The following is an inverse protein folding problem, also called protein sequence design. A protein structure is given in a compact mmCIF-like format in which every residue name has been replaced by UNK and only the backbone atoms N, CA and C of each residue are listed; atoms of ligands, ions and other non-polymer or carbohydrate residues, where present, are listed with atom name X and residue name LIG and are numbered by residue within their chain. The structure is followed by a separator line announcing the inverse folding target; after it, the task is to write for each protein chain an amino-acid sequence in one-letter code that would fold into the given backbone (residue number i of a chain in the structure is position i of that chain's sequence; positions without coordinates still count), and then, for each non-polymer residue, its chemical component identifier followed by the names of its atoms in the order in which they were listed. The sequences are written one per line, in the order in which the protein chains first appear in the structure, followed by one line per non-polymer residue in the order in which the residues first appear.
data_IF_574582234149
#
_entry.id   IF_574582234149
#
_cell.length_a   1.000
_cell.length_b   1.000
_cell.length_c   1.000
_cell.angle_alpha   90.00
_cell.angle_beta   90.00
_cell.angle_gamma   90.00
#
_symmetry.space_group_name_H-M   'P 1'
#
loop_
_entity.id
_entity.type
_entity.pdbx_description
1 polymer ?
#
# COMPACT_ATOMS: atom_id res chain seq x y z
N UNK A 1 3.57 -17.45 -15.32
CA UNK A 1 4.67 -16.10 -15.50
C UNK A 1 5.28 -16.33 -14.10
N UNK A 2 6.57 -16.08 -13.67
CA UNK A 2 6.74 -15.40 -12.59
C UNK A 2 6.17 -14.22 -12.01
N UNK A 3 5.62 -14.02 -10.83
CA UNK A 3 5.20 -13.32 -10.20
C UNK A 3 5.92 -12.40 -9.14
N UNK A 4 7.36 -13.08 -8.88
CA UNK A 4 8.35 -12.15 -8.04
C UNK A 4 8.53 -11.03 -8.75
N UNK A 5 9.60 -10.18 -7.53
CA UNK A 5 10.41 -8.92 -8.01
C UNK A 5 11.21 -8.78 -9.00
N UNK A 6 11.68 -10.41 -8.99
CA UNK A 6 12.94 -9.80 -10.54
C UNK A 6 11.98 -9.74 -11.77
N UNK A 7 10.91 -10.51 -11.70
CA UNK A 7 10.13 -10.05 -13.15
C UNK A 7 9.31 -9.26 -13.46
N UNK A 8 9.52 -8.37 -12.29
CA UNK A 8 9.03 -6.79 -12.51
C UNK A 8 10.72 -5.99 -12.81
N UNK A 9 11.64 -6.21 -12.30
CA UNK A 9 12.72 -5.05 -12.13
C UNK A 9 13.53 -5.63 -13.56
N UNK A 10 13.84 -6.71 -14.01
CA UNK A 10 14.15 -7.20 -15.01
C UNK A 10 13.58 -6.46 -16.46
N UNK A 11 12.47 -6.34 -16.66
CA UNK A 11 11.74 -5.71 -17.62
C UNK A 11 11.33 -3.97 -17.51
N UNK A 12 11.84 -3.63 -16.10
CA UNK A 12 12.19 -2.47 -16.58
C UNK A 12 13.67 -1.45 -16.77
N UNK A 13 14.79 -2.57 -16.10
CA UNK A 13 15.78 -2.52 -16.59
C UNK A 13 16.28 -1.87 -17.97
N UNK A 14 15.50 -2.11 -19.01
CA UNK A 14 16.11 -1.22 -20.37
C UNK A 14 15.35 -0.39 -20.24
N UNK A 15 14.16 -0.14 -19.73
CA UNK A 15 13.47 0.94 -19.73
C UNK A 15 14.02 2.72 -19.00
N UNK A 16 14.60 1.83 -17.81
CA UNK A 16 15.10 2.90 -17.15
C UNK A 16 16.57 3.16 -17.84
N UNK A 17 17.32 1.94 -18.54
CA UNK A 17 18.80 2.59 -19.16
C UNK A 17 18.44 3.21 -20.21
N UNK A 18 16.99 3.28 -21.24
CA UNK A 18 16.71 3.84 -22.20
C UNK A 18 16.24 5.87 -21.96
N UNK A 19 15.91 5.40 -20.79
CA UNK A 19 16.10 7.44 -19.80
C UNK A 19 17.02 7.52 -19.18
N UNK A 20 18.14 7.10 -19.20
CA UNK A 20 19.35 7.45 -18.83
C UNK A 20 19.52 8.05 -20.22
N UNK A 21 20.28 7.28 -20.69
CA UNK A 21 20.75 7.08 -22.55
C UNK A 21 20.15 8.37 -23.02
N UNK A 22 19.13 8.73 -23.17
CA UNK A 22 18.24 9.81 -24.10
C UNK A 22 18.13 10.59 -23.04
N UNK A 23 17.69 10.75 -22.03
CA UNK A 23 17.20 11.71 -20.86
C UNK A 23 17.89 11.79 -19.66
N UNK A 24 19.38 12.37 -20.15
CA UNK A 24 20.22 12.40 -18.46
C UNK A 24 20.00 13.41 -17.41
N UNK A 25 19.22 14.37 -18.23
CA UNK A 25 18.18 14.93 -17.32
C UNK A 25 17.36 15.02 -16.48
N UNK A 26 17.14 13.48 -16.01
CA UNK A 26 16.52 12.53 -15.21
C UNK A 26 17.27 12.39 -14.14
N UNK A 27 16.70 12.29 -13.13
CA UNK A 27 18.00 12.30 -11.90
C UNK A 27 16.36 11.78 -10.98
N UNK A 28 15.23 11.71 -11.11
CA UNK A 28 13.90 11.16 -9.97
C UNK A 28 13.43 10.09 -10.21
N UNK A 29 12.91 9.34 -9.90
CA UNK A 29 11.97 8.50 -10.36
C UNK A 29 10.55 8.56 -9.94
N UNK A 30 9.66 8.15 -9.94
CA UNK A 30 8.03 8.46 -9.36
C UNK A 30 7.35 7.18 -10.16
N UNK A 31 7.23 5.65 -9.34
CA UNK A 31 6.43 4.97 -9.70
C UNK A 31 4.81 4.98 -9.43
N UNK A 32 3.70 4.66 -9.46
CA UNK A 32 2.49 4.39 -9.27
C UNK A 32 2.40 3.26 -9.81
N UNK A 33 1.53 2.25 -9.17
CA UNK A 33 1.14 0.52 -8.86
C UNK A 33 -0.37 0.78 -8.38
N UNK A 34 -0.78 -0.61 -8.47
CA UNK A 34 -1.85 -1.04 -7.38
C UNK A 34 -1.15 -1.53 -6.26
N UNK A 35 -1.78 -1.86 -5.32
CA UNK A 35 -1.09 -2.22 -4.00
C UNK A 35 -1.56 -3.62 -3.67
N UNK A 36 -1.35 -4.76 -5.00
CA UNK A 36 -1.24 -6.10 -4.47
C UNK A 36 0.31 -6.39 -3.76
N UNK A 37 -0.22 -6.98 -2.46
CA UNK A 37 1.38 -7.17 -1.62
C UNK A 37 2.03 -8.12 -2.12
N UNK A 38 1.61 -9.35 -2.24
CA UNK A 38 2.35 -10.64 -3.28
C UNK A 38 3.05 -9.57 -4.64
N UNK A 39 3.21 -8.83 -5.60
CA UNK A 39 3.37 -8.16 -6.05
C UNK A 39 4.35 -6.76 -6.14
N UNK A 40 3.99 -5.99 -5.59
CA UNK A 40 4.34 -4.76 -5.83
C UNK A 40 4.77 -4.32 -4.10
N UNK A 41 4.33 -4.54 -3.21
CA UNK A 41 4.27 -4.46 -1.76
C UNK A 41 4.73 -5.35 -1.11
N UNK A 42 5.99 -5.48 -1.23
CA UNK A 42 7.25 -6.86 -0.82
C UNK A 42 8.51 -6.13 -0.37
N UNK A 43 8.80 -6.74 0.70
CA UNK A 43 10.49 -6.57 1.34
C UNK A 43 11.23 -6.77 0.05
N UNK A 44 11.43 -7.88 -0.40
CA UNK A 44 12.17 -8.26 -2.10
C UNK A 44 12.02 -6.56 -2.76
N UNK A 45 10.83 -6.15 -3.83
CA UNK A 45 10.72 -5.16 -3.78
C UNK A 45 10.90 -4.10 -3.32
N UNK A 46 11.10 -3.86 -2.13
CA UNK A 46 11.82 -2.54 -1.34
C UNK A 46 13.27 -2.42 -1.15
N UNK A 47 13.35 -3.81 -1.44
CA UNK A 47 15.33 -3.91 -1.46
C UNK A 47 15.79 -3.57 -2.52
N UNK A 48 14.88 -4.28 -3.86
CA UNK A 48 15.07 -3.82 -5.56
C UNK A 48 15.22 -1.84 -5.77
N UNK A 49 13.83 -1.93 -5.05
CA UNK A 49 13.55 -0.43 -5.08
C UNK A 49 14.76 0.63 -4.97
N UNK A 50 15.52 0.50 -3.58
CA UNK A 50 16.55 1.08 -3.14
C UNK A 50 17.87 0.46 -3.28
N UNK A 51 17.48 -0.14 -4.34
CA UNK A 51 19.01 -0.64 -4.77
C UNK A 51 19.61 -0.32 -6.36
N UNK A 52 18.35 -0.72 -7.48
CA UNK A 52 18.80 -0.75 -8.40
C UNK A 52 18.94 0.85 -9.42
N UNK A 53 18.09 1.22 -9.12
CA UNK A 53 18.02 2.79 -9.67
C UNK A 53 18.82 3.66 -9.23
N UNK A 54 19.99 3.64 -7.63
CA UNK A 54 21.08 4.46 -7.28
C UNK A 54 22.02 3.63 -8.29
N UNK A 55 22.11 2.59 -8.78
CA UNK A 55 23.31 1.74 -9.70
C UNK A 55 23.23 2.67 -10.82
N UNK A 56 22.28 2.90 -11.15
CA UNK A 56 22.00 3.46 -12.56
C UNK A 56 22.27 5.01 -12.64
N UNK A 57 22.70 5.53 -11.40
CA UNK A 57 22.67 7.15 -11.46
C UNK A 57 21.52 7.84 -11.04
N UNK A 58 20.24 7.26 -10.45
CA UNK A 58 19.09 8.10 -9.92
C UNK A 58 19.43 8.38 -8.71
N UNK A 59 19.40 10.01 -8.24
CA UNK A 59 19.17 10.52 -6.64
C UNK A 59 17.96 9.96 -5.92
N UNK A 60 16.82 9.77 -6.57
CA UNK A 60 15.73 9.63 -5.69
C UNK A 60 14.63 8.80 -6.11
N UNK A 61 13.99 7.78 -5.60
CA UNK A 61 12.99 7.15 -6.29
C UNK A 61 11.97 7.29 -4.93
N UNK A 62 10.73 7.01 -6.20
CA UNK A 62 9.26 7.11 -5.01
C UNK A 62 8.74 6.15 -5.36
N UNK A 63 7.61 5.53 -5.12
CA UNK A 63 6.77 4.20 -5.51
C UNK A 63 5.58 4.59 -4.23
N UNK A 64 4.56 5.10 -4.88
CA UNK A 64 2.94 5.20 -4.30
C UNK A 64 2.21 3.62 -5.06
N UNK A 65 1.08 3.21 -4.22
CA UNK A 65 0.56 2.50 -4.45
C UNK A 65 -1.05 2.83 -4.25
N UNK A 66 -2.02 2.75 -5.27
CA UNK A 66 -2.76 2.78 -4.72
C UNK A 66 -3.68 1.41 -4.62
N UNK A 67 -5.32 1.46 -3.89
CA UNK A 67 -5.89 0.45 -3.70
C UNK A 67 -5.92 -0.40 -4.40
N UNK A 68 -5.84 -1.58 -3.77
CA UNK A 68 -5.76 -3.23 -4.85
C UNK A 68 -7.62 -3.20 -5.70
N UNK A 69 -6.89 -3.66 -6.78
CA UNK A 69 -8.52 -3.66 -7.71
C UNK A 69 -8.91 -1.83 -8.50
N UNK A 70 -8.42 -1.15 -8.32
CA UNK A 70 -8.96 0.09 -8.39
C UNK A 70 -8.01 1.23 -9.45
N UNK A 71 -7.28 0.57 -10.09
CA UNK A 71 -5.95 0.92 -10.83
C UNK A 71 -6.24 0.97 -11.78
N UNK A 72 -6.84 1.50 -13.02
CA UNK A 72 -6.59 1.63 -14.08
C UNK A 72 -5.52 2.69 -14.95
N UNK A 73 -4.45 2.55 -15.23
CA UNK A 73 -3.56 3.17 -15.53
C UNK A 73 -2.57 4.09 -16.73
N UNK A 74 -2.23 4.71 -16.92
CA UNK A 74 -1.87 4.80 -18.28
C UNK A 74 -0.60 3.08 -18.79
N UNK A 75 -0.32 2.55 -17.79
CA UNK A 75 -0.22 1.35 -18.55
C UNK A 75 -1.13 0.24 -19.37
N UNK A 76 -2.37 0.60 -18.50
CA UNK A 76 -3.51 -0.10 -19.05
C UNK A 76 -3.83 -0.11 -20.31
N UNK A 77 -3.81 1.90 -20.74
CA UNK A 77 -3.78 2.26 -22.30
C UNK A 77 -2.67 1.51 -23.30
N UNK A 78 -1.25 1.49 -22.63
CA UNK A 78 -0.48 1.10 -23.40
C UNK A 78 -0.79 -0.18 -23.73
N UNK A 79 -1.00 -1.03 -22.90
CA UNK A 79 -1.17 -2.84 -23.34
C UNK A 79 -2.32 -2.79 -24.05
N UNK A 80 -3.89 -1.97 -23.94
CA UNK A 80 -4.66 -2.37 -24.46
C UNK A 80 -4.73 -1.85 -26.12
N UNK A 81 -3.50 -0.69 -26.21
CA UNK A 81 -3.06 -0.31 -27.37
C UNK A 81 -2.17 -1.76 -28.65
N UNK A 82 -1.30 -2.14 -27.56
CA UNK A 82 -0.71 -3.51 -28.06
C UNK A 82 -1.60 -4.37 -28.33
N UNK A 83 -2.01 -4.64 -27.18
CA UNK A 83 -3.33 -5.92 -27.20
C UNK A 83 -3.79 -6.19 -28.78
N UNK A 84 -4.82 -4.96 -29.10
CA UNK A 84 -5.89 -4.33 -30.23
C UNK A 84 -4.62 -4.37 -31.87
N UNK A 85 -3.84 -4.25 -31.50
CA UNK A 85 -2.25 -4.69 -32.53
C UNK A 85 -2.17 -5.99 -33.19
N UNK A 86 -1.66 -6.87 -31.79
CA UNK A 86 -2.17 -7.69 -31.87
C UNK A 86 -3.25 -8.79 -32.22
N UNK A 87 -3.90 -8.52 -31.63
CA UNK A 87 -5.60 -8.86 -32.36
C UNK A 87 -5.47 -8.74 -33.75
N UNK A 88 -5.32 -7.94 -34.19
CA UNK A 88 -5.47 -7.24 -35.92
C UNK A 88 -4.40 -8.29 -36.78
N UNK A 89 -3.64 -8.59 -35.89
CA UNK A 89 -1.82 -9.20 -36.66
C UNK A 89 -3.46 -10.26 -37.21
N UNK A 90 -3.32 -10.92 -35.85
CA UNK A 90 -3.85 -12.38 -35.82
C UNK A 90 -5.53 -12.76 -36.57
N UNK A 91 -6.18 -11.76 -36.75
CA UNK A 91 -7.38 -11.35 -37.24
C UNK A 91 -6.64 -11.50 -39.24
N UNK A 92 -5.72 -11.10 -39.31
CA UNK A 92 -5.22 -11.05 -40.84
C UNK A 92 -4.55 -12.30 -41.11
N UNK A 93 -4.34 -13.17 -40.27
CA UNK A 93 -3.69 -14.56 -40.40
C UNK A 93 -2.29 -14.29 -39.92
N UNK A 94 -1.67 -13.70 -39.56
CA UNK A 94 -0.55 -13.61 -39.02
C UNK A 94 -0.88 -14.95 -37.32
N UNK A 95 0.33 -15.52 -37.12
CA UNK A 95 0.45 -16.94 -35.80
C UNK A 95 1.47 -15.61 -35.18
N UNK A 96 1.11 -15.29 -33.65
CA UNK A 96 2.02 -14.79 -33.12
C UNK A 96 1.90 -15.74 -31.68
N UNK A 97 3.20 -16.61 -31.90
CA UNK A 97 2.99 -18.29 -30.67
C UNK A 97 3.81 -17.74 -29.66
N UNK A 98 5.19 -16.84 -29.97
CA UNK A 98 5.78 -16.23 -28.65
C UNK A 98 6.05 -14.78 -28.35
N UNK A 99 6.72 -14.66 -27.19
CA UNK A 99 6.87 -12.99 -26.66
C UNK A 99 7.80 -12.19 -27.98
N UNK A 100 8.90 -13.08 -28.66
CA UNK A 100 9.75 -12.43 -29.73
C UNK A 100 8.96 -12.85 -30.84
N UNK A 101 8.01 -13.23 -31.37
CA UNK A 101 7.41 -13.04 -32.51
C UNK A 101 6.18 -11.76 -32.36
N UNK A 102 5.45 -11.67 -30.68
CA UNK A 102 4.75 -10.70 -30.61
C UNK A 102 5.58 -9.37 -31.16
N UNK A 103 6.78 -9.43 -30.01
CA UNK A 103 7.56 -8.04 -30.52
C UNK A 103 8.01 -7.67 -31.82
N UNK A 104 8.61 -8.32 -32.78
CA UNK A 104 8.91 -8.71 -34.16
C UNK A 104 7.68 -7.85 -34.32
N UNK A 105 6.61 -8.65 -34.72
CA UNK A 105 5.30 -7.92 -35.55
C UNK A 105 4.65 -6.83 -35.20
N UNK A 106 5.29 -6.33 -33.50
CA UNK A 106 4.43 -5.13 -33.35
C UNK A 106 5.38 -4.06 -33.24
N UNK A 107 6.98 -3.91 -33.38
CA UNK A 107 7.93 -2.92 -33.54
C UNK A 107 7.33 -1.96 -34.66
N UNK A 108 7.51 -2.53 -35.76
CA UNK A 108 7.62 -1.79 -36.66
C UNK A 108 5.96 -0.96 -37.11
N UNK A 109 4.72 -1.30 -36.32
CA UNK A 109 3.62 -1.05 -36.20
C UNK A 109 3.13 0.01 -35.12
N UNK A 110 4.44 0.65 -34.05
CA UNK A 110 4.05 0.81 -32.98
C UNK A 110 4.73 2.07 -32.81
N UNK A 111 4.50 3.06 -32.08
CA UNK A 111 4.73 4.58 -31.86
C UNK A 111 6.13 4.43 -30.08
N UNK A 112 4.96 3.19 -29.56
CA UNK A 112 5.44 2.70 -28.39
C UNK A 112 7.00 1.95 -28.28
N UNK A 113 8.02 2.43 -27.96
CA UNK A 113 9.13 2.03 -27.70
C UNK A 113 8.96 0.49 -27.15
N UNK A 114 9.61 -0.67 -27.62
CA UNK A 114 9.20 -1.97 -27.07
C UNK A 114 10.43 -2.21 -26.55
N UNK A 115 10.45 -3.00 -25.86
CA UNK A 115 11.94 -3.68 -25.16
C UNK A 115 11.48 -4.93 -25.19
N UNK A 116 12.23 -6.24 -25.79
CA UNK A 116 12.10 -7.61 -25.60
C UNK A 116 13.18 -8.12 -24.19
N UNK A 117 12.70 -8.80 -23.38
CA UNK A 117 13.35 -9.16 -22.48
C UNK A 117 13.46 -10.74 -22.39
N UNK A 118 15.18 -11.35 -22.03
CA UNK A 118 15.00 -13.04 -22.40
C UNK A 118 14.39 -13.61 -20.82
N UNK A 119 14.11 -14.90 -20.81
CA UNK A 119 14.18 -15.08 -19.52
C UNK A 119 15.26 -15.46 -18.75
N UNK A 120 16.57 -15.27 -19.68
CA UNK A 120 18.03 -15.90 -18.65
C UNK A 120 18.08 -14.56 -17.92
N UNK A 121 17.55 -13.25 -18.65
CA UNK A 121 18.18 -11.86 -18.03
C UNK A 121 17.08 -11.46 -16.74
N UNK A 122 15.68 -12.46 -16.76
CA UNK A 122 14.58 -12.24 -15.61
C UNK A 122 15.57 -13.47 -14.40
N UNK A 123 16.68 -14.08 -14.98
CA UNK A 123 17.08 -14.81 -13.74
C UNK A 123 18.41 -14.77 -13.32
N UNK A 124 18.84 -14.22 -14.03
CA UNK A 124 20.13 -13.16 -13.98
C UNK A 124 19.77 -12.20 -12.85
N UNK A 125 18.44 -11.28 -12.80
CA UNK A 125 17.79 -10.48 -11.97
C UNK A 125 17.83 -11.15 -10.55
N UNK A 126 17.00 -12.22 -10.40
CA UNK A 126 17.06 -12.86 -9.01
C UNK A 126 18.32 -13.39 -7.98
N UNK A 127 19.74 -13.40 -8.98
CA UNK A 127 20.33 -13.75 -8.07
C UNK A 127 21.00 -12.32 -7.21
N UNK A 128 20.78 -11.39 -7.58
CA UNK A 128 20.92 -10.40 -6.67
C UNK A 128 20.00 -10.12 -5.56
N UNK A 129 19.06 -10.70 -5.72
CA UNK A 129 18.63 -10.96 -3.92
C UNK A 129 19.21 -11.39 -3.00
N UNK A 130 19.25 -10.37 -1.90
CA UNK A 130 19.70 -11.48 -0.12
C UNK A 130 19.03 -12.04 -0.08
N UNK A 131 19.82 -13.37 0.77
CA UNK A 131 19.40 -14.59 0.92
C UNK A 131 18.18 -14.28 2.46
N UNK A 132 18.63 -13.20 2.89
CA UNK A 132 17.51 -12.72 4.15
C UNK A 132 17.41 -11.48 4.16
N UNK A 133 16.14 -10.67 4.08
CA UNK A 133 15.45 -9.80 3.67
C UNK A 133 15.16 -9.77 4.96
N UNK A 134 14.91 -8.14 6.17
CA UNK A 134 13.76 -8.43 7.15
C UNK A 134 12.39 -7.95 6.80
N UNK A 135 11.14 -8.46 6.73
CA UNK A 135 9.97 -7.97 6.72
C UNK A 135 9.62 -7.17 8.04
N UNK A 136 9.34 -5.94 6.77
CA UNK A 136 8.40 -4.96 7.30
C UNK A 136 6.83 -5.12 8.00
N UNK A 137 6.94 -4.67 9.31
CA UNK A 137 5.46 -5.19 10.16
C UNK A 137 4.49 -4.00 9.29
N UNK A 138 3.24 -4.07 8.91
CA UNK A 138 2.38 -3.14 8.42
C UNK A 138 2.75 -3.16 6.94
N UNK A 139 2.96 -3.71 6.27
CA UNK A 139 3.54 -3.71 4.60
C UNK A 139 1.91 -3.60 4.14
N UNK A 140 1.17 -3.83 4.41
CA UNK A 140 -0.71 -3.73 3.77
C UNK A 140 -0.87 -2.29 4.38
N UNK A 141 -0.72 -1.28 5.26
CA UNK A 141 -1.10 -0.21 5.43
C UNK A 141 0.34 0.72 4.50
N UNK A 142 1.53 0.14 3.85
CA UNK A 142 2.23 1.31 3.57
C UNK A 142 1.62 1.73 2.03
N UNK A 143 1.32 3.31 1.95
CA UNK A 143 0.63 3.79 0.63
C UNK A 143 2.24 4.19 -0.24
N UNK A 144 3.18 4.55 0.41
CA UNK A 144 4.18 5.35 -0.35
C UNK A 144 5.54 4.37 0.31
N UNK A 145 6.42 4.28 -0.82
CA UNK A 145 8.00 4.33 -0.48
C UNK A 145 9.02 5.14 -0.97
N UNK A 146 10.22 5.73 0.10
CA UNK A 146 10.63 6.92 -0.72
C UNK A 146 12.27 6.17 -0.44
N UNK A 147 12.90 6.61 -1.19
CA UNK A 147 14.24 6.12 -1.15
C UNK A 147 14.57 7.54 -1.66
N UNK A 148 16.33 8.02 -1.25
CA UNK A 148 16.68 9.28 -1.40
C UNK A 148 18.28 8.70 -0.94
N UNK A 149 18.97 7.65 -0.68
CA UNK A 149 20.31 7.16 -0.09
C UNK A 149 19.58 5.91 -0.67
N UNK A 150 21.01 5.05 -0.95
CA UNK A 150 20.92 3.69 -1.28
C UNK A 150 20.95 2.18 -0.16
N UNK A 151 20.30 1.63 -0.64
CA UNK A 151 19.84 0.81 0.34
C UNK A 151 18.65 1.29 1.63
N UNK A 152 18.40 2.49 1.60
CA UNK A 152 17.76 3.29 2.99
C UNK A 152 15.77 3.29 1.81
N UNK A 153 15.05 2.75 2.76
CA UNK A 153 14.00 2.91 2.69
C UNK A 153 13.30 3.83 3.64
N UNK A 154 12.36 4.61 3.19
CA UNK A 154 11.31 5.40 4.06
C UNK A 154 9.75 5.12 3.38
N UNK A 155 8.69 4.78 4.51
CA UNK A 155 7.57 4.84 3.98
C UNK A 155 6.84 5.50 4.82
N UNK A 156 5.31 5.33 3.92
CA UNK A 156 4.40 6.39 4.23
C UNK A 156 3.31 5.69 4.60
N UNK A 157 2.04 5.55 5.22
CA UNK A 157 0.77 5.04 5.98
C UNK A 157 0.02 5.74 4.55
N UNK A 158 -0.05 7.06 4.53
CA UNK A 158 -0.15 7.68 3.68
C UNK A 158 0.51 8.39 2.44
N UNK A 159 0.07 9.04 0.89
CA UNK A 159 0.70 8.85 -0.29
C UNK A 159 0.30 10.72 0.16
N UNK A 160 2.02 11.37 -0.06
CA UNK A 160 2.02 13.22 0.34
C UNK A 160 2.57 13.53 -0.78
N UNK A 161 2.49 14.56 -2.02
CA UNK A 161 3.06 14.92 -3.01
C UNK A 161 3.11 16.03 -2.94
N UNK A 162 3.12 17.01 -1.29
CA UNK A 162 3.28 18.21 -1.34
C UNK A 162 4.38 19.07 -1.62
N UNK A 163 5.24 18.51 -0.65
CA UNK A 163 7.06 18.34 -1.19
C UNK A 163 7.50 17.48 -2.14
N UNK A 164 7.63 17.83 -3.25
CA UNK A 164 8.39 16.94 -3.92
C UNK A 164 9.58 16.35 -4.34
N UNK A 165 10.25 17.22 -3.19
CA UNK A 165 11.94 17.12 -3.56
C UNK A 165 12.16 16.72 -1.84
N UNK A 166 11.50 16.66 -0.81
CA UNK A 166 12.14 16.35 0.64
C UNK A 166 11.14 15.68 1.31
N UNK A 167 11.44 14.77 2.31
CA UNK A 167 10.70 13.99 3.04
C UNK A 167 9.32 14.93 3.82
N UNK A 168 8.29 15.68 3.39
CA UNK A 168 7.66 16.21 3.57
C UNK A 168 7.53 16.32 4.89
N UNK A 169 8.10 17.45 5.99
CA UNK A 169 7.67 17.58 6.90
C UNK A 169 6.38 17.87 7.67
N UNK A 170 5.70 18.04 6.82
CA UNK A 170 3.92 17.62 7.23
C UNK A 170 3.10 16.03 7.86
N UNK A 171 4.20 15.77 7.21
CA UNK A 171 3.91 14.04 7.43
C UNK A 171 5.14 13.52 8.45
N UNK A 172 5.98 14.24 8.53
CA UNK A 172 6.82 13.90 9.45
C UNK A 172 6.30 14.28 11.13
N UNK A 173 5.15 13.46 11.63
CA UNK A 173 5.95 13.25 12.94
C UNK A 173 7.44 13.06 12.45
N UNK A 174 8.37 14.18 13.00
CA UNK A 174 9.49 13.77 14.09
C UNK A 174 8.38 13.47 15.45
N UNK A 175 8.58 12.49 15.85
CA UNK A 175 8.35 11.58 16.63
C UNK A 175 9.42 11.86 17.43
N UNK A 176 9.93 12.99 18.04
CA UNK A 176 10.77 13.65 18.85
C UNK A 176 9.56 14.51 19.82
N UNK A 177 8.32 14.44 20.24
CA UNK A 177 7.98 14.65 21.26
C UNK A 177 7.93 13.57 22.41
N UNK A 178 8.70 13.47 23.24
CA UNK A 178 8.20 12.67 24.84
C UNK A 178 7.03 13.19 24.89
N UNK A 179 6.47 11.91 24.39
CA UNK A 179 4.81 11.48 25.16
C UNK A 179 4.91 9.79 24.66
N UNK A 180 4.90 8.92 25.67
CA UNK A 180 5.19 7.98 26.02
C UNK A 180 3.55 7.21 25.69
N UNK A 181 4.06 7.17 24.06
CA UNK A 181 2.72 6.35 23.87
C UNK A 181 2.71 5.29 24.04
N UNK A 182 1.86 4.69 24.86
CA UNK A 182 2.25 3.00 24.78
C UNK A 182 1.64 2.58 23.04
N UNK A 183 2.16 2.16 22.83
CA UNK A 183 2.01 1.53 21.25
C UNK A 183 1.20 0.26 21.69
N UNK A 184 0.03 -0.02 21.14
CA UNK A 184 -0.74 -0.83 21.62
C UNK A 184 0.24 -2.28 20.44
N UNK A 185 1.19 -2.34 21.15
CA UNK A 185 2.03 -3.74 20.45
C UNK A 185 1.79 -4.57 20.08
N UNK A 186 0.61 -5.60 20.90
CA UNK A 186 0.45 -6.66 20.96
C UNK A 186 -0.97 -6.73 20.98
N UNK A 187 -2.21 -6.61 20.34
CA UNK A 187 -3.46 -7.43 19.93
C UNK A 187 -3.41 -8.72 20.05
N UNK A 188 -3.57 -9.19 21.38
CA UNK A 188 -3.66 -10.71 21.70
C UNK A 188 -4.65 -11.52 21.89
N UNK A 189 -5.12 -12.44 21.67
CA UNK A 189 -5.76 -13.15 21.83
C UNK A 189 -6.88 -13.12 22.95
N UNK A 190 -6.30 -12.26 24.48
CA UNK A 190 -6.66 -12.30 25.28
C UNK A 190 -7.53 -10.77 25.39
N UNK A 191 -7.88 -9.75 24.14
CA UNK A 191 -8.43 -8.87 24.03
C UNK A 191 -10.21 -9.32 23.44
N UNK A 192 -10.30 -10.55 23.56
CA UNK A 192 -11.68 -10.83 22.64
C UNK A 192 -12.76 -10.60 23.74
N UNK A 193 -13.69 -10.33 23.60
CA UNK A 193 -14.93 -9.69 24.63
C UNK A 193 -14.58 -8.09 25.09
N UNK A 194 -13.07 -7.72 24.88
CA UNK A 194 -12.91 -6.11 25.77
C UNK A 194 -14.09 -5.40 24.96
N UNK A 195 -13.92 -3.93 25.45
CA UNK A 195 -14.31 -3.04 24.83
C UNK A 195 -13.74 -1.91 24.47
N UNK A 196 -13.26 -1.66 22.82
CA UNK A 196 -12.94 -0.75 22.69
C UNK A 196 -13.81 0.84 21.55
N UNK A 197 -12.94 1.63 21.27
CA UNK A 197 -13.49 2.84 20.53
C UNK A 197 -12.71 2.23 19.00
N UNK A 198 -13.26 2.39 18.15
CA UNK A 198 -12.28 2.55 16.80
C UNK A 198 -13.19 4.03 15.56
N UNK A 199 -12.45 3.65 14.90
CA UNK A 199 -12.80 4.87 13.55
C UNK A 199 -12.89 4.58 12.50
N UNK A 200 -13.90 5.34 12.27
CA UNK A 200 -14.56 4.89 10.42
C UNK A 200 -14.83 6.11 10.28
N UNK A 201 -14.13 6.78 8.58
CA UNK A 201 -14.52 7.91 8.18
C UNK A 201 -14.62 8.82 9.34
N UNK A 202 -13.47 9.23 10.13
CA UNK A 202 -13.18 9.91 11.15
C UNK A 202 -14.27 9.86 12.46
N UNK A 203 -15.49 9.20 12.47
CA UNK A 203 -16.44 8.99 13.00
C UNK A 203 -15.82 8.03 14.51
N UNK A 204 -16.04 7.92 15.35
CA UNK A 204 -15.84 7.02 16.38
C UNK A 204 -16.98 6.39 16.65
N UNK A 205 -16.63 5.23 17.25
CA UNK A 205 -18.01 3.60 17.00
C UNK A 205 -17.41 3.12 18.30
N UNK A 206 -18.04 3.16 19.01
CA UNK A 206 -17.63 1.78 20.57
C UNK A 206 -17.99 0.30 19.97
N UNK A 207 -17.41 -0.48 20.47
CA UNK A 207 -17.76 -1.91 19.99
C UNK A 207 -17.03 -2.83 20.71
N UNK A 208 -17.37 -3.86 20.69
CA UNK A 208 -16.68 -5.18 21.26
C UNK A 208 -16.06 -5.97 20.35
N UNK A 209 -14.66 -6.35 20.76
CA UNK A 209 -13.35 -7.48 19.56
C UNK A 209 -14.28 -8.81 19.99
N UNK A 210 -14.79 -8.85 18.62
CA UNK A 210 -15.19 -10.38 18.72
C UNK A 210 -14.33 -11.23 18.24
N UNK A 211 -13.43 -11.29 17.00
CA UNK A 211 -12.51 -12.04 16.60
C UNK A 211 -10.99 -11.03 16.57
N UNK A 212 -9.79 -11.99 16.58
CA UNK A 212 -8.52 -11.32 16.08
C UNK A 212 -7.51 -12.46 15.32
N UNK A 213 -7.36 -11.57 14.16
CA UNK A 213 -6.51 -12.45 13.01
C UNK A 213 -5.35 -12.47 12.98
N UNK A 214 -4.88 -13.09 11.58
CA UNK A 214 -3.02 -12.39 11.24
C UNK A 214 -3.67 -10.80 10.07
N UNK A 215 -3.41 -10.05 10.77
CA UNK A 215 -3.97 -8.63 9.80
C UNK A 215 -5.19 -7.33 10.53
N UNK A 216 -6.14 -8.04 11.45
CA UNK A 216 -6.97 -6.99 12.22
C UNK A 216 -7.31 -7.49 13.28
N UNK A 217 -8.51 -7.16 13.58
CA UNK A 217 -9.93 -7.49 14.45
C UNK A 217 -10.98 -7.32 14.15
N UNK A 218 -11.67 -8.18 14.69
CA UNK A 218 -13.39 -8.14 14.06
C UNK A 218 -13.70 -7.22 15.54
N UNK A 219 -14.79 -6.45 15.33
CA UNK A 219 -15.44 -5.62 16.04
C UNK A 219 -16.77 -5.69 15.55
N UNK A 220 -17.67 -5.58 16.78
CA UNK A 220 -18.84 -5.62 16.93
C UNK A 220 -19.09 -4.11 17.11
N UNK A 221 -20.08 -3.24 16.57
CA UNK A 221 -19.56 -1.98 16.71
C UNK A 221 -21.46 -1.33 16.93
N UNK A 222 -21.80 -0.60 17.77
CA UNK A 222 -22.43 0.68 17.67
C UNK A 222 -22.68 1.82 17.48
N UNK A 223 -23.80 1.91 16.57
CA UNK A 223 -23.52 3.55 15.99
C UNK A 223 -24.04 4.81 17.40
N UNK A 224 -23.65 5.79 16.58
CA UNK A 224 -24.63 7.05 17.54
C UNK A 224 -25.47 7.83 17.27
N UNK A 225 -26.32 8.28 17.88
CA UNK A 225 -27.85 8.81 17.67
C UNK A 225 -27.62 10.11 18.46
N UNK A 226 -26.33 10.46 18.85
CA UNK A 226 -25.93 11.87 19.50
C UNK A 226 -24.76 11.71 20.44
N UNK A 227 -24.33 13.03 20.79
CA UNK A 227 -23.28 13.06 21.33
C UNK A 227 -22.88 12.51 23.18
N UNK A 228 -22.06 11.66 22.76
CA UNK A 228 -22.28 10.14 23.76
C UNK A 228 -23.31 9.65 24.01
N UNK A 229 -23.53 8.91 22.75
CA UNK A 229 -25.09 8.40 23.18
C UNK A 229 -25.43 7.49 21.78
N UNK A 230 -25.25 5.83 22.08
CA UNK A 230 -25.22 5.06 21.07
C UNK A 230 -26.15 3.86 21.37
N UNK A 231 -25.83 3.00 20.11
CA UNK A 231 -27.02 2.12 20.49
C UNK A 231 -27.07 0.81 19.42
N UNK A 232 -26.97 -0.66 19.79
CA UNK A 232 -27.25 -1.70 19.03
C UNK A 232 -27.70 -1.60 17.63
N UNK A 233 -27.35 -1.48 16.38
CA UNK A 233 -28.23 -1.68 15.12
C UNK A 233 -28.93 -2.86 15.00
N UNK A 234 -30.36 -2.76 14.12
CA UNK A 234 -31.16 -4.05 14.33
C UNK A 234 -30.54 -5.54 14.02
N UNK A 235 -29.84 -4.94 12.99
CA UNK A 235 -28.58 -6.16 11.85
C UNK A 235 -27.22 -5.60 13.00
N UNK A 236 -26.75 -6.65 13.03
CA UNK A 236 -25.82 -6.49 13.87
C UNK A 236 -24.35 -6.11 12.88
N UNK A 237 -23.42 -5.16 13.17
CA UNK A 237 -22.92 -4.22 12.25
C UNK A 237 -21.58 -4.89 13.07
N UNK A 238 -20.59 -6.02 11.77
CA UNK A 238 -19.34 -6.52 12.18
C UNK A 238 -18.95 -6.43 11.32
N UNK A 239 -17.95 -6.20 11.31
CA UNK A 239 -16.60 -5.94 10.45
C UNK A 239 -15.28 -6.03 11.00
N UNK A 240 -14.30 -5.98 10.03
CA UNK A 240 -12.60 -6.69 10.44
C UNK A 240 -12.15 -5.03 10.03
N UNK A 241 -11.59 -4.42 11.32
CA UNK A 241 -11.00 -3.57 11.29
C UNK A 241 -9.38 -3.26 11.51
N UNK A 242 -8.47 -2.63 10.86
CA UNK A 242 -6.48 -2.28 11.16
C UNK A 242 -6.75 -1.82 12.62
N UNK A 243 -5.73 -2.62 13.16
CA UNK A 243 -4.76 -2.14 14.52
C UNK A 243 -5.03 -0.80 14.88
N UNK A 244 -4.91 0.39 13.35
CA UNK A 244 -4.45 1.48 13.34
C UNK A 244 -5.84 2.42 13.96
N UNK A 245 -7.27 1.82 13.34
CA UNK A 245 -8.44 2.13 13.29
C UNK A 245 -9.16 1.76 15.02
N UNK A 246 -7.86 1.40 15.89
CA UNK A 246 -8.33 1.31 17.38
C UNK A 246 -7.57 2.66 17.89
N UNK A 247 -8.62 3.19 18.44
CA UNK A 247 -8.13 4.50 18.88
C UNK A 247 -7.91 4.47 20.92
N UNK A 248 -8.79 3.39 21.55
CA UNK A 248 -8.59 2.96 22.60
C UNK A 248 -9.03 2.11 23.16
N UNK A 249 -9.03 0.87 24.39
CA UNK A 249 -9.67 -0.08 25.01
C UNK A 249 -10.50 1.15 26.22
N UNK A 250 -11.67 0.80 26.35
CA UNK A 250 -12.83 1.46 26.95
C UNK A 250 -13.57 0.70 28.14
N UNK A 251 -13.96 0.96 29.05
CA UNK A 251 -14.76 0.01 30.26
C UNK A 251 -15.99 -0.49 29.66
N UNK A 252 -17.14 -1.26 29.73
CA UNK A 252 -18.14 -1.77 29.38
C UNK A 252 -19.38 -0.06 29.47
N UNK A 253 -19.71 0.77 28.16
CA UNK A 253 -20.79 1.65 28.21
C UNK A 253 -22.33 1.25 29.50
N UNK A 254 -22.27 2.10 29.95
CA UNK A 254 -23.39 2.40 30.77
C UNK A 254 -24.83 2.73 30.11
N UNK A 255 -25.63 1.84 30.77
CA UNK A 255 -27.73 2.09 29.73
C UNK A 255 -27.66 4.01 30.68
N UNK A 256 -27.99 4.03 29.45
CA UNK A 256 -28.86 5.58 29.62
C UNK A 256 -30.60 5.23 29.72
N UNK A 257 -30.81 4.27 28.50
CA UNK A 257 -31.95 3.84 28.60
C UNK A 257 -32.13 2.06 28.33
N UNK A 258 -33.30 1.34 28.70
CA UNK A 258 -32.88 -0.11 27.69
C UNK A 258 -32.24 -0.14 26.54
N UNK A 259 -32.57 0.90 25.46
CA UNK A 259 -31.93 0.69 24.19
C UNK A 259 -30.74 1.71 23.54
N UNK A 260 -30.37 2.75 24.48
CA UNK A 260 -29.23 3.33 24.64
C UNK A 260 -28.36 3.40 25.62
N UNK A 261 -27.18 3.26 25.52
CA UNK A 261 -26.21 3.26 26.51
C UNK A 261 -25.22 4.57 26.10
N UNK A 262 -24.18 5.00 26.80
CA UNK A 262 -23.32 6.20 26.78
C UNK A 262 -22.15 5.31 27.51
N UNK A 263 -20.38 5.92 27.27
CA UNK A 263 -19.33 6.10 27.56
C UNK A 263 -19.63 6.69 28.72
N UNK A 264 -18.62 6.25 29.82
CA UNK A 264 -18.55 6.96 31.07
C UNK A 264 -17.97 8.49 30.58
N UNK A 265 -18.46 9.41 30.71
CA UNK A 265 -18.33 10.78 30.19
C UNK A 265 -16.68 10.85 30.25
N UNK A 266 -16.43 11.38 31.46
CA UNK A 266 -14.69 11.16 31.50
C UNK A 266 -13.78 10.59 30.42
N UNK A 267 -14.09 9.22 30.19
CA UNK A 267 -13.51 8.32 29.04
C UNK A 267 -14.06 9.22 27.82
N UNK A 268 -14.94 9.19 27.51
CA UNK A 268 -15.90 9.89 26.19
C UNK A 268 -15.08 11.39 26.29
N UNK A 269 -14.61 11.91 26.90
CA UNK A 269 -13.52 13.61 26.71
C UNK A 269 -12.34 12.70 26.27
N UNK A 270 -11.65 12.17 26.88
CA UNK A 270 -10.52 11.57 26.30
C UNK A 270 -10.66 11.09 25.18
N UNK A 271 -12.07 10.36 24.70
CA UNK A 271 -11.60 9.83 23.33
C UNK A 271 -11.89 10.96 22.13
N UNK A 272 -12.63 12.04 22.09
CA UNK A 272 -12.95 13.19 21.82
C UNK A 272 -11.47 13.48 21.50
N UNK A 273 -10.98 13.92 22.60
CA UNK A 273 -9.35 14.46 22.63
C UNK A 273 -8.44 14.36 21.57
N UNK A 274 -8.76 12.37 21.91
CA UNK A 274 -7.36 11.69 21.45
C UNK A 274 -8.11 11.63 19.62
N UNK A 275 -8.82 12.17 19.16
CA UNK A 275 -9.88 12.41 17.84
C UNK A 275 -10.16 13.76 17.29
N UNK A 276 -9.38 15.00 18.30
CA UNK A 276 -9.64 16.20 17.71
C UNK A 276 -11.23 16.29 17.60
N UNK A 277 -11.87 15.91 17.84
CA UNK A 277 -13.59 16.24 17.77
C UNK A 277 -14.35 16.69 19.17
#
# INVERSE_FOLDING_TARGET
MKHDPPAIWAPLEPVLQFLKENHARIEKLFFISDGPTMQYRGKKNFFLLSTIPFRMGFIAVNWSFLEAGHGKGPADGVGATMKITADSQVARGTDIPTAKALYDTLVPLTKVKLFYVEEDEINRASTHLPKELTTIKGTLSIRQVICTTPGMIHYRVLSCFYNREAICPIVHQHCTSSTTWKRFDDITKDLLGKWCVITYDDNPYPGIMADIAEGGLEVKVMHYIGRNRFFWPRLEDKIWYTVDKVVTLIPPPENVTQRHVQISPRVFTAVCKKLNL
#
